data_IF_727179650955
#
_entry.id   IF_727179650955
#
_cell.length_a   1.000
_cell.length_b   1.000
_cell.length_c   1.000
_cell.angle_alpha   90.00
_cell.angle_beta   90.00
_cell.angle_gamma   90.00
#
_symmetry.space_group_name_H-M   'P 1'
#
loop_
_entity.id
_entity.type
_entity.pdbx_description
1 polymer ?
#
# COMPACT_ATOMS: atom_id res chain seq x y z
N UNK A 1 -2.59 4.74 25.16
CA UNK A 1 -1.82 3.77 24.40
C UNK A 1 -2.51 3.47 23.60
N UNK A 2 -1.65 3.42 22.32
CA UNK A 2 -2.27 3.05 21.31
C UNK A 2 -1.93 1.70 20.38
N UNK A 3 -2.03 0.93 19.75
CA UNK A 3 -1.70 -0.27 19.42
C UNK A 3 -2.74 -1.34 18.03
N UNK A 4 -1.93 -2.47 17.75
CA UNK A 4 -2.73 -2.87 17.25
C UNK A 4 -2.56 -4.48 17.83
N UNK A 5 -3.74 -5.01 17.59
CA UNK A 5 -4.61 -6.26 18.30
C UNK A 5 -3.96 -7.21 17.22
N UNK A 6 -2.97 -8.16 17.26
CA UNK A 6 -3.10 -9.67 16.27
C UNK A 6 -2.98 -10.73 17.21
N UNK A 7 -3.54 -11.13 18.59
CA UNK A 7 -4.08 -12.14 18.83
C UNK A 7 -5.26 -11.91 19.89
N UNK A 8 -6.53 -12.52 20.24
CA UNK A 8 -7.58 -12.68 20.80
C UNK A 8 -7.72 -14.24 21.63
N UNK A 9 -8.25 -14.26 22.21
CA UNK A 9 -8.08 -15.67 23.01
C UNK A 9 -9.10 -15.68 23.88
N UNK A 10 -10.22 -16.85 24.22
CA UNK A 10 -11.09 -17.13 25.09
C UNK A 10 -10.03 -17.67 26.45
N UNK A 11 -10.08 -17.45 27.85
CA UNK A 11 -9.58 -18.15 28.54
C UNK A 11 -10.99 -18.60 29.28
N UNK A 12 -10.73 -20.01 29.51
CA UNK A 12 -11.94 -20.74 30.72
C UNK A 12 -11.10 -20.86 31.64
N UNK A 13 -11.05 -20.95 33.14
CA UNK A 13 -10.67 -20.60 34.32
C UNK A 13 -11.35 -21.75 34.82
N UNK A 14 -10.53 -22.67 35.16
CA UNK A 14 -10.97 -23.99 35.86
C UNK A 14 -10.68 -25.41 35.00
N UNK A 15 -10.77 -25.19 33.75
CA UNK A 15 -10.27 -26.19 32.47
C UNK A 15 -9.01 -26.44 32.57
N UNK A 16 -8.95 -28.16 32.83
CA UNK A 16 -7.61 -28.75 33.15
C UNK A 16 -6.88 -29.62 31.76
N UNK A 17 -8.04 -30.05 31.06
CA UNK A 17 -8.03 -30.85 29.67
C UNK A 17 -8.89 -30.53 28.64
N UNK A 18 -8.77 -30.91 27.45
CA UNK A 18 -9.48 -30.53 26.24
C UNK A 18 -11.06 -31.00 26.21
N UNK A 19 -10.37 -32.00 26.66
CA UNK A 19 -12.28 -32.54 27.22
C UNK A 19 -13.32 -31.78 28.35
N UNK A 20 -12.69 -30.87 28.54
CA UNK A 20 -13.32 -30.27 29.71
C UNK A 20 -14.09 -28.88 29.00
N UNK A 21 -13.59 -28.68 27.80
CA UNK A 21 -14.12 -27.19 26.73
C UNK A 21 -15.30 -28.04 26.38
N UNK A 22 -15.72 -29.21 26.50
CA UNK A 22 -16.59 -30.30 25.42
C UNK A 22 -17.97 -29.66 27.01
N UNK A 23 -17.66 -29.78 27.97
CA UNK A 23 -18.64 -29.53 29.24
C UNK A 23 -18.78 -28.41 29.30
N UNK A 24 -17.74 -27.83 29.37
CA UNK A 24 -17.94 -25.85 29.38
C UNK A 24 -19.31 -25.41 28.27
N UNK A 25 -18.92 -26.03 27.00
CA UNK A 25 -20.02 -25.79 25.91
C UNK A 25 -21.42 -26.28 26.12
N UNK A 26 -21.45 -27.36 26.77
CA UNK A 26 -22.70 -28.41 26.82
C UNK A 26 -23.17 -27.55 28.36
N UNK A 27 -22.31 -26.42 29.21
CA UNK A 27 -23.43 -25.92 30.19
C UNK A 27 -23.36 -27.04 31.43
N UNK A 28 -22.39 -27.92 31.14
CA UNK A 28 -21.91 -28.97 32.28
C UNK A 28 -21.40 -28.71 33.48
N UNK A 29 -20.55 -27.54 33.31
CA UNK A 29 -19.34 -27.56 34.04
C UNK A 29 -19.19 -26.28 33.85
N UNK A 30 -19.41 -25.13 34.96
CA UNK A 30 -19.79 -23.51 35.40
C UNK A 30 -18.00 -23.00 35.38
N UNK A 31 -17.82 -22.63 34.71
CA UNK A 31 -16.18 -21.74 34.56
C UNK A 31 -16.58 -20.18 34.07
N UNK A 32 -15.64 -19.58 34.93
CA UNK A 32 -15.44 -18.30 34.65
C UNK A 32 -14.68 -18.02 33.29
N UNK A 33 -15.29 -17.72 32.23
CA UNK A 33 -14.92 -16.71 30.96
C UNK A 33 -14.54 -15.65 30.74
N UNK A 34 -13.08 -15.19 30.17
CA UNK A 34 -12.49 -14.00 30.25
C UNK A 34 -11.76 -14.12 28.59
N UNK A 35 -11.61 -13.07 28.63
CA UNK A 35 -11.24 -12.73 26.89
C UNK A 35 -9.96 -12.13 27.01
N UNK A 36 -9.04 -12.61 26.46
CA UNK A 36 -7.85 -12.01 26.81
C UNK A 36 -7.38 -11.26 25.42
N UNK A 37 -6.61 -10.44 25.03
CA UNK A 37 -6.05 -10.07 23.84
C UNK A 37 -4.90 -9.11 24.04
N UNK A 38 -3.84 -9.61 23.04
CA UNK A 38 -2.39 -9.56 22.60
C UNK A 38 -2.37 -7.96 21.87
N UNK A 39 -1.25 -7.38 22.66
CA UNK A 39 -2.06 -5.82 21.59
C UNK A 39 -0.57 -5.36 21.71
N UNK A 40 0.04 -5.33 20.29
CA UNK A 40 1.87 -4.63 20.08
C UNK A 40 0.99 -3.02 20.06
N UNK A 41 1.82 -2.66 21.02
CA UNK A 41 1.90 -1.05 21.10
C UNK A 41 2.48 -0.51 19.88
N UNK A 42 1.85 0.60 19.52
CA UNK A 42 2.52 1.13 18.45
C UNK A 42 3.06 2.57 19.09
N UNK A 43 2.17 3.54 20.00
CA UNK A 43 2.35 4.74 20.54
C UNK A 43 1.96 5.02 21.96
N UNK A 44 2.94 5.41 22.35
CA UNK A 44 2.20 5.69 23.75
C UNK A 44 1.93 7.57 24.10
N UNK A 45 0.88 7.93 24.43
CA UNK A 45 0.44 9.44 24.57
C UNK A 45 -0.76 9.56 25.60
N UNK A 46 -0.12 10.64 26.86
CA UNK A 46 0.95 11.07 26.73
C UNK A 46 2.17 9.87 27.32
N UNK A 47 3.35 10.43 26.52
CA UNK A 47 4.68 9.29 26.89
C UNK A 47 5.08 8.94 28.09
N UNK A 48 4.13 8.34 28.94
CA UNK A 48 4.39 7.88 30.14
C UNK A 48 3.86 6.27 30.72
N UNK A 49 5.22 5.63 30.58
CA UNK A 49 5.65 4.38 30.66
C UNK A 49 4.62 3.13 32.29
N UNK A 50 3.92 3.73 32.07
CA UNK A 50 3.00 3.33 33.30
C UNK A 50 2.01 1.97 32.49
N UNK A 51 2.51 0.61 32.98
CA UNK A 51 1.13 -0.22 32.28
C UNK A 51 -0.15 -0.16 32.21
N UNK A 52 -1.46 0.04 31.93
CA UNK A 52 -2.46 -0.51 31.92
C UNK A 52 -2.96 -1.17 33.66
N UNK A 53 -4.42 -0.21 33.78
CA UNK A 53 -4.39 -1.42 34.97
C UNK A 53 -5.64 -1.99 34.77
N UNK A 54 -5.71 -3.55 35.53
CA UNK A 54 -6.58 -4.28 35.19
C UNK A 54 -8.08 -3.46 35.29
N UNK A 55 -8.90 -3.59 34.82
CA UNK A 55 -10.45 -2.89 34.56
C UNK A 55 -9.98 -1.90 33.24
N UNK A 56 -9.50 -1.06 33.30
CA UNK A 56 -9.07 -0.40 32.56
C UNK A 56 -9.34 -0.33 31.15
N UNK A 57 -10.43 0.15 30.77
CA UNK A 57 -11.38 0.43 29.15
C UNK A 57 -10.39 0.18 27.43
N UNK A 58 -11.10 -0.93 27.01
CA UNK A 58 -10.07 -0.75 25.79
C UNK A 58 -11.14 -0.61 24.63
N UNK A 59 -10.80 0.52 23.98
CA UNK A 59 -11.88 1.19 22.40
C UNK A 59 -11.07 0.30 21.73
N UNK A 60 -12.18 0.78 20.41
CA UNK A 60 -11.61 0.44 19.12
C UNK A 60 -11.20 1.94 18.27
N UNK A 61 -10.14 2.26 17.85
CA UNK A 61 -9.55 3.15 17.80
C UNK A 61 -10.20 3.80 16.09
N UNK A 62 -10.74 4.97 16.62
CA UNK A 62 -11.79 5.57 15.14
C UNK A 62 -10.87 7.25 14.76
N UNK A 63 -11.54 7.72 14.11
CA UNK A 63 -11.14 8.98 13.38
C UNK A 63 -10.06 9.23 14.24
N UNK A 64 -9.88 10.31 15.17
CA UNK A 64 -8.55 11.26 15.38
C UNK A 64 -7.71 10.39 16.07
N UNK A 65 -8.65 8.81 17.14
CA UNK A 65 -7.82 8.31 17.80
C UNK A 65 -6.66 7.07 16.45
N UNK A 66 -7.25 7.03 15.48
CA UNK A 66 -7.16 5.70 14.53
C UNK A 66 -6.05 6.85 13.89
N UNK A 67 -5.92 8.10 13.82
CA UNK A 67 -4.94 8.43 12.96
C UNK A 67 -3.07 9.00 14.08
N UNK A 68 -3.92 8.74 15.46
CA UNK A 68 -2.78 8.70 16.09
C UNK A 68 -2.17 7.29 16.25
N UNK A 69 -2.68 6.09 16.43
CA UNK A 69 -2.47 5.02 16.51
C UNK A 69 -1.53 4.47 15.08
N UNK A 70 -1.89 5.02 13.91
CA UNK A 70 -1.16 5.00 13.00
C UNK A 70 -0.13 5.72 12.50
N UNK A 71 -0.08 7.12 13.31
CA UNK A 71 1.17 7.94 13.58
C UNK A 71 0.73 9.09 12.57
N UNK A 72 -0.16 9.14 11.39
CA UNK A 72 -0.82 10.04 10.36
C UNK A 72 -0.62 11.61 10.97
N UNK A 73 -0.81 11.64 11.91
CA UNK A 73 -0.75 12.86 12.84
C UNK A 73 0.87 13.60 12.10
N UNK A 74 1.49 12.41 12.38
CA UNK A 74 2.89 13.37 12.61
C UNK A 74 3.23 13.42 10.81
N UNK A 75 2.49 12.96 9.72
CA UNK A 75 3.16 12.86 8.83
C UNK A 75 3.21 14.15 8.28
N UNK A 76 4.31 14.78 8.02
CA UNK A 76 4.01 16.61 7.44
C UNK A 76 3.93 15.60 6.01
N UNK A 77 4.32 15.03 5.28
CA UNK A 77 4.42 14.80 3.48
C UNK A 77 3.92 13.43 3.51
N UNK A 78 2.78 13.37 3.41
CA UNK A 78 1.77 12.01 3.18
C UNK A 78 1.35 11.59 1.70
N UNK A 79 1.73 10.52 1.30
CA UNK A 79 1.05 10.07 0.23
C UNK A 79 -0.32 8.88 -0.12
N UNK A 80 -1.51 9.33 -0.24
CA UNK A 80 -2.62 7.76 -0.42
C UNK A 80 -1.92 6.30 -0.94
N UNK A 81 -1.92 5.15 0.30
CA UNK A 81 -1.67 3.90 -0.07
C UNK A 81 -2.81 3.52 -0.50
N UNK A 82 -3.94 3.63 -0.03
CA UNK A 82 -5.01 2.54 -0.26
C UNK A 82 -6.35 3.03 0.88
N UNK A 83 -7.06 2.30 0.72
CA UNK A 83 -8.50 2.61 1.69
C UNK A 83 -8.56 1.58 2.82
N UNK A 84 -8.76 1.73 3.84
CA UNK A 84 -8.14 0.71 5.34
C UNK A 84 -9.95 0.13 5.36
N UNK A 85 -10.02 -1.03 6.12
CA UNK A 85 -11.16 -1.59 6.18
C UNK A 85 -12.41 -0.75 6.54
N UNK A 86 -12.10 -0.01 7.51
CA UNK A 86 -13.09 1.03 7.89
C UNK A 86 -13.36 2.68 6.89
N UNK A 87 -13.07 2.24 5.71
CA UNK A 87 -13.36 2.97 4.07
C UNK A 87 -12.55 4.41 4.43
N UNK A 88 -11.61 4.51 5.26
CA UNK A 88 -10.78 5.61 5.55
C UNK A 88 -9.55 5.09 4.96
N UNK A 89 -8.52 6.81 4.37
CA UNK A 89 -8.02 6.62 3.59
C UNK A 89 -6.21 5.94 4.39
N UNK A 90 -5.60 5.38 3.77
CA UNK A 90 -4.33 5.05 4.04
C UNK A 90 -3.06 5.39 3.94
N UNK A 91 -2.13 5.88 4.57
CA UNK A 91 -1.24 6.98 4.19
C UNK A 91 0.33 6.11 4.22
N UNK A 92 1.14 6.75 3.29
CA UNK A 92 2.76 6.14 3.41
C UNK A 92 3.15 7.43 3.62
N UNK A 93 4.35 7.75 4.66
CA UNK A 93 5.27 9.29 4.31
C UNK A 93 6.32 8.61 3.72
N UNK A 94 6.05 9.86 2.34
CA UNK A 94 6.63 9.95 1.66
C UNK A 94 8.39 10.40 1.99
N UNK A 95 8.63 10.89 2.99
CA UNK A 95 9.94 11.30 3.70
C UNK A 95 10.91 9.85 3.43
N UNK A 96 10.63 8.90 3.62
CA UNK A 96 10.94 7.50 3.44
C UNK A 96 11.16 6.91 2.10
N UNK A 97 10.65 7.69 1.19
CA UNK A 97 10.39 7.22 -0.38
C UNK A 97 11.45 8.40 -1.13
N UNK A 98 11.62 9.72 -0.79
CA UNK A 98 12.16 10.66 -1.34
C UNK A 98 13.82 10.63 -1.28
N UNK A 99 13.91 9.80 -0.47
CA UNK A 99 15.73 10.38 0.38
C UNK A 99 15.98 10.82 1.49
N UNK A 100 14.85 11.33 2.01
CA UNK A 100 14.85 12.16 3.54
C UNK A 100 15.48 11.39 4.08
N UNK A 101 14.00 10.21 4.63
CA UNK A 101 14.49 9.16 5.65
C UNK A 101 15.01 7.75 5.47
N UNK A 102 14.66 7.63 4.24
CA UNK A 102 14.99 6.40 3.45
C UNK A 102 14.44 6.29 1.78
N UNK A 103 14.91 5.35 0.61
CA UNK A 103 14.78 5.66 -0.39
C UNK A 103 14.03 4.21 -1.22
N UNK A 104 13.93 3.55 -0.36
CA UNK A 104 13.38 2.16 -0.68
C UNK A 104 12.29 1.82 -0.33
N UNK A 105 11.33 1.06 -1.57
CA UNK A 105 10.35 0.40 -1.09
C UNK A 105 10.58 -1.56 -1.88
N UNK A 106 10.02 -1.62 -1.31
CA UNK A 106 9.73 -3.50 -1.95
C UNK A 106 8.42 -4.14 -1.79
N UNK A 107 7.39 -4.29 -2.77
CA UNK A 107 6.68 -4.89 -2.80
C UNK A 107 6.66 -6.35 -3.35
N UNK A 108 6.15 -7.25 -2.33
CA UNK A 108 5.98 -8.88 -2.33
C UNK A 108 4.34 -9.08 -2.38
N UNK A 109 4.62 -10.13 -2.93
CA UNK A 109 2.91 -10.45 -3.29
C UNK A 109 2.98 -12.09 -4.49
N UNK A 110 2.12 -12.48 -4.15
CA UNK A 110 1.63 -13.98 -4.81
C UNK A 110 1.83 -13.61 -6.42
N UNK A 111 2.76 -14.56 -6.89
CA UNK A 111 3.04 -14.42 -8.50
C UNK A 111 1.72 -14.93 -9.01
N UNK A 112 1.43 -14.29 -9.92
CA UNK A 112 0.05 -15.05 -11.10
C UNK A 112 -0.96 -13.52 -10.73
N UNK A 113 -1.41 -13.23 -9.90
CA UNK A 113 -2.33 -12.09 -9.45
C UNK A 113 -1.57 -10.29 -10.14
N UNK A 114 -1.53 -9.85 -10.95
CA UNK A 114 -1.53 -8.27 -11.05
C UNK A 114 -0.82 -7.36 -9.75
N UNK A 115 -0.80 -7.86 -9.27
CA UNK A 115 -1.26 -7.00 -7.55
C UNK A 115 0.04 -6.42 -7.35
N UNK A 116 1.02 -7.09 -7.21
CA UNK A 116 2.36 -5.87 -7.39
C UNK A 116 3.36 -5.07 -8.06
N UNK A 117 2.75 -5.34 -9.72
CA UNK A 117 2.81 -4.15 -10.49
C UNK A 117 1.25 -3.02 -10.32
N UNK A 118 0.29 -3.34 -10.09
CA UNK A 118 -0.67 -2.66 -10.16
C UNK A 118 -0.60 -1.61 -8.56
N UNK A 119 -0.02 -2.23 -7.78
CA UNK A 119 -0.02 -1.82 -6.28
C UNK A 119 1.41 -0.60 -6.52
N UNK A 120 2.28 -0.81 -7.28
CA UNK A 120 3.46 -0.75 -7.51
C UNK A 120 3.18 1.21 -8.13
N UNK A 121 2.40 0.93 -9.36
CA UNK A 121 2.06 1.82 -10.23
C UNK A 121 0.87 2.66 -9.86
N UNK A 122 0.40 2.30 -8.59
CA UNK A 122 -0.79 2.65 -7.72
C UNK A 122 -0.05 4.09 -6.97
N UNK A 123 1.10 3.65 -5.97
CA UNK A 123 1.95 4.30 -5.23
C UNK A 123 3.00 5.42 -6.07
N UNK A 124 3.06 5.25 -7.52
CA UNK A 124 3.92 6.25 -8.16
C UNK A 124 2.43 6.73 -8.95
N UNK A 125 1.68 6.65 -9.32
CA UNK A 125 0.31 7.57 -9.21
C UNK A 125 -0.23 8.72 -8.28
N UNK A 126 -0.38 8.25 -6.79
CA UNK A 126 -0.26 8.88 -5.92
C UNK A 126 0.68 10.30 -5.14
N UNK A 127 2.16 8.91 -5.46
CA UNK A 127 3.11 10.53 -5.59
C UNK A 127 2.91 11.49 -6.23
N UNK A 128 2.62 10.79 -7.67
CA UNK A 128 2.76 12.41 -8.76
C UNK A 128 1.50 13.22 -8.76
N UNK A 129 0.57 12.95 -8.19
CA UNK A 129 -0.71 13.65 -7.72
C UNK A 129 -0.96 14.25 -6.20
N UNK A 130 0.41 14.09 -5.27
CA UNK A 130 -0.19 14.09 -4.03
C UNK A 130 0.62 15.41 -3.83
N UNK A 131 -0.08 16.38 -3.00
CA UNK A 131 0.70 17.61 -2.73
C UNK A 131 2.07 17.58 -1.98
N UNK A 132 2.61 16.03 -1.98
CA UNK A 132 4.09 15.74 -0.91
C UNK A 132 5.29 16.54 -1.62
N UNK A 133 5.22 16.36 -3.11
CA UNK A 133 6.19 16.99 -4.30
C UNK A 133 6.51 18.28 -4.44
N UNK A 134 5.62 19.12 -3.64
CA UNK A 134 5.80 20.57 -3.91
C UNK A 134 6.37 21.16 -5.08
N UNK A 135 7.17 21.94 -4.95
CA UNK A 135 8.35 22.37 -5.74
C UNK A 135 9.21 21.67 -6.66
N UNK A 136 9.45 20.19 -5.81
CA UNK A 136 10.23 18.92 -6.79
C UNK A 136 9.33 18.39 -7.69
N UNK A 137 7.52 18.61 -8.01
CA UNK A 137 6.93 18.02 -8.95
C UNK A 137 7.24 18.13 -10.15
N UNK A 138 8.18 19.75 -10.55
CA UNK A 138 8.32 19.82 -12.37
C UNK A 138 9.79 18.64 -12.53
N UNK A 139 10.86 18.46 -11.47
CA UNK A 139 11.74 17.55 -11.53
C UNK A 139 11.74 16.10 -11.16
N UNK A 140 10.62 15.79 -10.48
CA UNK A 140 10.39 14.47 -10.38
C UNK A 140 10.27 13.81 -11.67
N UNK A 141 11.29 12.76 -11.87
CA UNK A 141 10.68 11.40 -13.05
C UNK A 141 10.36 10.29 -12.59
N UNK A 142 10.08 9.02 -12.73
CA UNK A 142 9.90 7.97 -12.96
C UNK A 142 10.70 7.26 -14.29
N UNK A 143 11.75 6.46 -13.92
CA UNK A 143 11.94 5.46 -14.56
C UNK A 143 11.45 3.80 -14.38
N UNK A 144 11.15 3.60 -15.59
CA UNK A 144 10.38 2.25 -15.34
C UNK A 144 10.85 1.06 -15.94
N UNK A 145 11.44 -0.11 -15.51
CA UNK A 145 12.20 -1.22 -16.23
C UNK A 145 11.32 -2.17 -16.58
N UNK A 146 10.69 -2.53 -17.97
CA UNK A 146 9.83 -3.08 -17.77
C UNK A 146 10.21 -4.18 -18.36
N UNK A 147 9.99 -5.41 -18.14
CA UNK A 147 10.24 -6.96 -18.06
C UNK A 147 9.58 -8.04 -18.47
N UNK A 148 8.42 -7.56 -18.85
CA UNK A 148 7.39 -8.04 -19.43
C UNK A 148 6.38 -8.13 -19.77
N UNK A 149 6.01 -8.18 -21.36
CA UNK A 149 4.89 -8.04 -22.46
C UNK A 149 4.83 -6.50 -22.34
N UNK A 150 3.90 -6.28 -23.24
CA UNK A 150 3.00 -4.64 -23.24
C UNK A 150 2.44 -4.05 -22.51
N UNK A 151 1.94 -5.31 -21.45
CA UNK A 151 1.11 -4.10 -20.51
C UNK A 151 0.89 -2.68 -19.99
N UNK A 152 2.52 -2.43 -19.78
CA UNK A 152 2.88 -0.88 -19.25
C UNK A 152 2.86 0.22 -20.06
N UNK A 153 2.56 -0.55 -21.55
CA UNK A 153 2.99 0.76 -22.79
C UNK A 153 1.33 1.42 -22.69
N UNK A 154 0.82 1.37 -21.83
CA UNK A 154 -0.80 1.90 -21.63
C UNK A 154 -0.76 2.64 -20.92
N UNK A 155 -0.18 3.15 -20.11
CA UNK A 155 0.08 4.31 -19.13
C UNK A 155 -0.16 5.42 -19.15
N UNK A 156 -0.55 5.52 -20.50
CA UNK A 156 -1.17 7.41 -20.65
C UNK A 156 -2.27 6.79 -21.55
N UNK A 157 -2.90 5.91 -21.01
CA UNK A 157 -4.13 5.82 -21.74
C UNK A 157 -5.19 5.46 -20.98
N UNK A 158 -6.67 6.22 -20.89
CA UNK A 158 -7.25 5.86 -20.00
C UNK A 158 -7.91 4.66 -19.65
N UNK A 159 -8.28 4.36 -18.27
CA UNK A 159 -8.63 2.96 -18.33
C UNK A 159 -10.70 2.92 -18.71
N UNK A 160 -10.84 2.29 -19.29
CA UNK A 160 -12.49 2.07 -20.11
C UNK A 160 -13.10 1.31 -19.09
N UNK A 161 -12.35 0.71 -18.68
CA UNK A 161 -12.82 -0.31 -17.36
C UNK A 161 -13.25 0.03 -15.91
N UNK A 162 -13.10 1.31 -15.71
CA UNK A 162 -13.20 1.56 -14.26
C UNK A 162 -14.80 2.08 -14.09
N UNK A 163 -15.25 1.11 -13.05
CA UNK A 163 -16.68 1.95 -12.72
C UNK A 163 -16.95 2.50 -11.36
N UNK A 164 -18.24 3.14 -11.26
CA UNK A 164 -18.72 4.22 -10.20
C UNK A 164 -17.84 3.92 -9.05
N UNK A 165 -17.61 2.80 -8.05
CA UNK A 165 -17.53 2.62 -7.06
C UNK A 165 -16.02 2.52 -6.90
N UNK A 166 -15.68 2.64 -8.36
CA UNK A 166 -13.94 2.59 -8.31
C UNK A 166 -13.31 4.53 -7.89
N UNK A 167 -14.04 5.57 -8.80
CA UNK A 167 -14.70 6.92 -8.90
C UNK A 167 -14.61 7.36 -7.41
N UNK A 168 -15.61 6.65 -6.59
CA UNK A 168 -15.67 6.96 -5.40
C UNK A 168 -14.20 6.67 -4.25
N UNK A 169 -13.71 5.17 -4.73
CA UNK A 169 -12.46 5.09 -3.96
C UNK A 169 -11.41 6.44 -4.52
N UNK A 170 -11.30 6.93 -5.63
CA UNK A 170 -10.15 7.94 -5.85
C UNK A 170 -10.56 8.75 -5.27
N UNK A 171 -11.69 9.36 -5.39
CA UNK A 171 -12.07 10.74 -3.93
C UNK A 171 -12.06 10.41 -2.81
N UNK A 172 -11.90 9.56 -2.35
CA UNK A 172 -11.71 9.07 -0.54
C UNK A 172 -10.40 9.41 -0.59
N UNK A 173 -9.34 8.93 -1.54
CA UNK A 173 -8.03 8.95 -1.70
C UNK A 173 -7.34 10.17 -2.00
N UNK A 174 -8.25 11.23 -2.27
CA UNK A 174 -8.18 13.01 -3.15
C UNK A 174 -7.04 12.93 -4.22
N UNK A 175 -7.13 11.24 -5.19
CA UNK A 175 -6.41 11.36 -6.47
C UNK A 175 -7.30 11.45 -7.62
N UNK A 176 -6.92 11.63 -8.99
CA UNK A 176 -7.53 12.15 -10.05
C UNK A 176 -7.67 10.23 -10.85
N UNK A 177 -8.97 10.74 -11.42
CA UNK A 177 -9.04 9.51 -12.13
C UNK A 177 -8.84 9.50 -13.65
N UNK A 178 -7.07 9.65 -13.27
CA UNK A 178 -6.87 9.93 -15.16
C UNK A 178 -5.23 9.16 -15.13
N UNK A 179 -5.12 8.97 -16.30
CA UNK A 179 -4.15 8.23 -16.97
C UNK A 179 -2.47 8.96 -16.33
N UNK A 180 -1.48 8.26 -16.71
CA UNK A 180 0.29 9.70 -16.34
C UNK A 180 0.24 10.45 -17.58
N UNK A 181 0.64 11.52 -17.46
CA UNK A 181 0.90 12.28 -18.31
C UNK A 181 2.03 12.21 -18.42
N UNK A 182 2.62 13.03 -19.45
CA UNK A 182 4.42 13.26 -20.38
C UNK A 182 4.71 11.88 -20.19
N UNK A 183 3.99 10.60 -20.53
CA UNK A 183 4.80 9.54 -20.61
C UNK A 183 5.76 9.11 -22.09
N UNK A 184 6.80 8.48 -21.92
CA UNK A 184 7.59 8.17 -22.91
C UNK A 184 7.84 6.60 -22.94
N UNK A 185 7.70 6.15 -23.79
CA UNK A 185 7.93 4.43 -23.89
C UNK A 185 9.17 4.25 -25.31
N UNK A 186 10.35 3.76 -24.36
CA UNK A 186 11.52 3.12 -24.72
C UNK A 186 11.28 1.77 -25.15
N UNK A 187 11.77 1.10 -26.32
CA UNK A 187 11.29 -0.54 -26.82
C UNK A 187 12.81 -0.35 -27.68
N UNK A 188 13.30 -1.81 -27.26
CA UNK A 188 13.83 -2.49 -28.38
C UNK A 188 13.73 -2.52 -29.55
N UNK A 189 14.83 -2.70 -30.96
CA UNK A 189 14.15 -2.36 -32.07
C UNK A 189 13.70 -3.98 -32.40
N UNK A 190 13.14 -3.55 -33.44
CA UNK A 190 12.59 -4.87 -34.24
C UNK A 190 13.92 -6.03 -34.50
N UNK A 191 13.88 -7.11 -34.14
CA UNK A 191 15.12 -8.09 -34.62
C UNK A 191 14.83 -8.10 -36.17
N UNK A 192 16.34 -8.16 -36.96
CA UNK A 192 16.68 -8.39 -38.67
C UNK A 192 16.34 -7.66 -38.90
N UNK A 193 16.03 -6.35 -38.78
CA UNK A 193 15.45 -5.33 -39.55
C UNK A 193 17.22 -4.42 -39.56
N UNK A 194 17.41 -3.65 -40.71
CA UNK A 194 18.09 -2.58 -40.64
C UNK A 194 18.05 -0.88 -40.34
N UNK A 195 16.58 -1.31 -39.75
CA UNK A 195 15.83 0.00 -39.88
C UNK A 195 15.67 -0.19 -38.30
N UNK A 196 15.58 0.86 -37.31
CA UNK A 196 15.54 1.44 -35.78
C UNK A 196 13.81 1.42 -35.54
N UNK A 197 13.04 0.51 -35.90
CA UNK A 197 11.56 -0.15 -35.80
C UNK A 197 11.29 0.13 -34.23
N UNK A 198 10.40 0.22 -33.36
CA UNK A 198 10.22 0.18 -32.54
C UNK A 198 9.38 -1.77 -32.53
N UNK A 199 9.81 -2.80 -31.29
CA UNK A 199 9.12 -3.74 -31.72
C UNK A 199 7.65 -4.29 -30.64
N UNK A 200 6.93 -3.62 -31.47
CA UNK A 200 5.51 -3.57 -30.24
C UNK A 200 4.37 -4.22 -31.41
N UNK A 201 3.52 -4.66 -30.58
CA UNK A 201 2.28 -5.71 -31.70
C UNK A 201 1.03 -4.98 -31.31
N UNK A 202 0.87 -4.61 -30.59
CA UNK A 202 -0.53 -3.97 -29.77
C UNK A 202 -0.60 -2.42 -29.87
N UNK A 203 0.53 -1.94 -29.72
CA UNK A 203 0.25 -0.40 -30.04
C UNK A 203 2.09 0.33 -30.95
N UNK A 204 1.93 1.32 -31.41
CA UNK A 204 2.10 2.38 -32.82
C UNK A 204 2.39 3.72 -32.30
N UNK A 205 1.81 4.39 -31.53
CA UNK A 205 2.06 5.45 -30.98
C UNK A 205 2.71 5.74 -29.70
N UNK A 206 3.58 6.87 -29.91
CA UNK A 206 4.05 7.65 -29.00
C UNK A 206 5.23 6.44 -28.22
N UNK A 207 5.72 5.98 -29.26
CA UNK A 207 6.88 5.04 -28.68
C UNK A 207 7.98 5.59 -29.90
N UNK A 208 9.22 5.30 -28.88
CA UNK A 208 10.43 5.36 -29.33
C UNK A 208 11.49 4.01 -29.06
N UNK A 209 12.35 3.54 -30.10
CA UNK A 209 13.21 2.47 -30.47
C UNK A 209 14.41 3.10 -30.03
N UNK A 210 15.23 2.55 -28.68
CA UNK A 210 16.56 2.71 -28.69
C UNK A 210 17.21 1.96 -29.16
N UNK A 211 18.45 1.64 -29.82
CA UNK A 211 19.74 0.62 -29.87
C UNK A 211 20.50 1.16 -28.99
N UNK A 212 20.92 0.04 -28.12
CA UNK A 212 22.00 -0.01 -27.34
C UNK A 212 23.31 -0.36 -28.07
N UNK A 213 24.34 0.23 -28.34
CA UNK A 213 25.41 -0.12 -28.88
C UNK A 213 26.85 -0.27 -28.09
N UNK A 214 27.82 -0.80 -28.31
CA UNK A 214 28.88 -1.23 -27.58
C UNK A 214 29.90 0.00 -27.39
N UNK A 215 29.32 1.20 -28.47
CA UNK A 215 29.67 2.25 -27.58
C UNK A 215 29.33 3.54 -26.58
N UNK A 216 27.85 3.63 -26.59
CA UNK A 216 27.10 3.68 -25.26
C UNK A 216 27.50 2.96 -23.94
N UNK A 217 28.12 1.77 -24.42
CA UNK A 217 28.68 0.70 -22.94
C UNK A 217 29.49 1.69 -22.40
N UNK A 218 30.98 1.54 -23.56
CA UNK A 218 31.89 1.88 -22.90
C UNK A 218 31.99 4.09 -23.53
#
# INVERSE_FOLDING_TARGET
FYGVVDHVRTIHEGTQFDTDTFLVTTGSMPVNVSYAAHIQVTRIEPEEYLPPQPSDAVYLAEDENLRFALNFDGMEQRISAGIMRNGSPAYLNYEFIDGTKGAHVNISGISGVATKTSFALFILHSIFNSAALGSKRANTKALIFNVKGEDLFFLDKPNNKIREEDHASYHILDLPVEPFRDVRFCVAPKKNTQEIEPHLDQRSDNISAYVWGMREFC
#
